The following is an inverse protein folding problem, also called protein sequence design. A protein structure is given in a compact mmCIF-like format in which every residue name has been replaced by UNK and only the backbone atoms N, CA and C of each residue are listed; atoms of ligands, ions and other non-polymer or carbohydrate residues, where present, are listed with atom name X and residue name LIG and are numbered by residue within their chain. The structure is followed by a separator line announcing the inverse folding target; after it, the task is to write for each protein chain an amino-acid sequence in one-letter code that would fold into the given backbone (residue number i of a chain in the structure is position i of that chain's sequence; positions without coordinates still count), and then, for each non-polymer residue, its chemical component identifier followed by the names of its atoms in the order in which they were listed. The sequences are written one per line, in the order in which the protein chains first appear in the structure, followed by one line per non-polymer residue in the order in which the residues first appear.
data_IF_432187612172
#
_entry.id   IF_432187612172
#
_cell.length_a   1.000
_cell.length_b   1.000
_cell.length_c   1.000
_cell.angle_alpha   90.00
_cell.angle_beta   90.00
_cell.angle_gamma   90.00
#
_symmetry.space_group_name_H-M   'P 1'
#
loop_
_entity.id
_entity.type
_entity.pdbx_description
1 polymer ?
#
# COMPACT_ATOMS: atom_id res chain seq x y z
N UNK A 1 55.49 28.38 0.26
CA UNK A 1 54.59 27.32 0.80
C UNK A 1 53.72 27.15 0.24
N UNK A 2 52.52 26.97 -0.84
CA UNK A 2 51.96 26.61 -1.46
C UNK A 2 51.85 24.96 -1.46
N UNK A 3 52.09 24.03 -1.54
CA UNK A 3 52.49 22.98 -2.68
C UNK A 3 51.97 21.67 -1.69
N UNK A 4 52.19 21.84 -0.51
CA UNK A 4 51.65 21.07 0.63
C UNK A 4 50.02 20.69 1.08
N UNK A 5 49.35 22.17 0.71
CA UNK A 5 48.18 21.79 1.26
C UNK A 5 47.44 21.03 0.03
N UNK A 6 47.82 21.15 -0.99
CA UNK A 6 46.94 20.74 -2.27
C UNK A 6 46.22 18.72 -2.55
N UNK A 7 47.63 18.62 -2.11
CA UNK A 7 48.14 17.56 -2.46
C UNK A 7 47.19 16.65 -1.18
N UNK A 8 47.05 17.28 0.07
CA UNK A 8 46.25 16.59 0.88
C UNK A 8 44.54 16.63 1.11
N UNK A 9 44.63 17.76 0.00
CA UNK A 9 42.72 18.09 -0.48
C UNK A 9 42.80 16.83 -1.38
N UNK A 10 43.64 16.90 -2.26
CA UNK A 10 43.07 15.75 -3.40
C UNK A 10 43.31 14.07 -2.73
N UNK A 11 44.25 14.00 -1.85
CA UNK A 11 44.68 12.77 -1.01
C UNK A 11 43.15 12.67 -0.25
N UNK A 12 42.66 13.54 0.35
CA UNK A 12 40.77 13.27 0.89
C UNK A 12 39.91 13.43 0.24
N UNK A 13 40.05 13.78 -0.77
CA UNK A 13 38.69 13.78 -1.78
C UNK A 13 39.06 11.98 -2.51
N UNK A 14 40.13 11.65 -2.86
CA UNK A 14 40.36 10.35 -3.39
C UNK A 14 39.77 9.01 -2.59
N UNK A 15 40.35 9.64 -0.75
CA UNK A 15 39.80 8.34 0.24
C UNK A 15 38.03 8.69 0.12
N UNK A 16 37.44 9.46 0.32
CA UNK A 16 36.30 10.01 0.16
C UNK A 16 35.43 8.95 -0.77
N UNK A 17 36.04 9.02 -2.32
CA UNK A 17 35.57 8.28 -3.29
C UNK A 17 36.01 6.80 -3.47
N UNK A 18 37.21 6.43 -2.45
CA UNK A 18 36.96 4.84 -2.68
C UNK A 18 36.20 4.73 -1.58
N UNK A 19 35.42 5.58 -0.27
CA UNK A 19 34.91 5.05 1.03
C UNK A 19 33.00 4.89 0.25
N UNK A 20 33.15 5.68 -0.69
CA UNK A 20 31.59 5.75 -1.63
C UNK A 20 31.96 4.53 -2.59
N UNK A 21 32.99 4.04 -2.82
CA UNK A 21 32.74 2.79 -3.62
C UNK A 21 32.43 1.41 -3.17
N UNK A 22 33.16 1.75 -2.19
CA UNK A 22 33.42 0.46 -1.55
C UNK A 22 31.35 0.06 -0.56
N UNK A 23 30.96 1.41 -0.18
CA UNK A 23 29.75 1.09 0.33
C UNK A 23 28.72 0.80 -1.04
N UNK A 24 29.08 2.00 -2.11
CA UNK A 24 28.05 1.20 -3.60
C UNK A 24 28.10 -0.28 -3.39
N UNK A 25 29.27 -1.11 -3.70
CA UNK A 25 29.46 -2.26 -3.42
C UNK A 25 29.02 -3.14 -2.49
N UNK A 26 28.62 -2.20 -1.10
CA UNK A 26 28.25 -3.51 -0.40
C UNK A 26 26.68 -3.02 -0.23
N UNK A 27 26.45 -2.16 -0.86
CA UNK A 27 24.91 -2.23 -1.37
C UNK A 27 24.27 -3.10 -2.14
N UNK A 28 25.50 -3.33 -2.96
CA UNK A 28 25.25 -4.48 -4.30
C UNK A 28 25.20 -5.57 -3.77
N UNK A 29 25.98 -5.77 -3.04
CA UNK A 29 26.04 -7.29 -2.05
C UNK A 29 24.74 -7.76 -1.49
N UNK A 30 24.65 -6.49 -0.50
CA UNK A 30 23.04 -6.89 0.29
C UNK A 30 21.77 -7.07 -1.11
N UNK A 31 21.67 -6.30 -1.67
CA UNK A 31 20.67 -6.85 -3.02
C UNK A 31 20.83 -7.80 -3.97
N UNK A 32 22.04 -8.13 -4.10
CA UNK A 32 22.14 -9.50 -4.43
C UNK A 32 21.69 -10.88 -3.70
N UNK A 33 22.24 -10.44 -1.92
CA UNK A 33 22.13 -11.48 -1.27
C UNK A 33 20.16 -11.82 -1.57
N UNK A 34 19.44 -10.48 -1.19
CA UNK A 34 18.09 -10.25 -1.03
C UNK A 34 17.47 -10.97 -2.15
N UNK A 35 17.99 -10.84 -3.25
CA UNK A 35 17.92 -11.49 -4.59
C UNK A 35 17.57 -13.14 -5.09
N UNK A 36 18.89 -12.88 -4.04
CA UNK A 36 19.08 -14.60 -4.56
C UNK A 36 18.08 -15.60 -3.32
N UNK A 37 17.61 -15.00 -1.94
CA UNK A 37 17.06 -15.67 -1.51
C UNK A 37 15.78 -15.63 -1.55
N UNK A 38 14.80 -14.46 -2.37
CA UNK A 38 13.85 -14.11 -3.42
C UNK A 38 14.03 -15.84 -4.29
N UNK A 39 14.68 -15.86 -5.48
CA UNK A 39 14.80 -17.05 -6.33
C UNK A 39 15.20 -18.58 -5.63
N UNK A 40 15.89 -18.92 -4.37
CA UNK A 40 16.02 -19.38 -3.94
C UNK A 40 14.09 -20.43 -2.99
N UNK A 41 13.49 -19.49 -2.66
CA UNK A 41 12.43 -19.51 -2.40
C UNK A 41 11.30 -19.90 -3.05
N UNK A 42 11.52 -19.08 -4.41
CA UNK A 42 10.58 -19.31 -5.23
C UNK A 42 11.06 -20.65 -6.48
N UNK A 43 12.46 -21.59 -5.88
CA UNK A 43 13.20 -22.94 -6.60
C UNK A 43 11.97 -23.96 -5.68
N UNK A 44 12.16 -23.24 -4.12
CA UNK A 44 11.52 -24.55 -2.79
C UNK A 44 10.35 -24.63 -3.92
N UNK A 45 9.23 -24.19 -3.50
CA UNK A 45 8.01 -24.20 -4.01
C UNK A 45 7.61 -24.57 -5.67
N UNK A 46 8.30 -25.00 -6.07
CA UNK A 46 8.15 -25.76 -7.61
C UNK A 46 8.76 -27.16 -7.20
N UNK A 47 9.46 -27.37 -6.57
CA UNK A 47 10.27 -28.91 -5.88
C UNK A 47 8.92 -29.46 -5.30
N UNK A 48 8.66 -29.34 -4.63
CA UNK A 48 7.02 -29.76 -3.46
C UNK A 48 6.37 -30.24 -4.57
N UNK A 49 5.76 -30.03 -6.27
CA UNK A 49 4.70 -30.71 -6.75
C UNK A 49 4.96 -31.43 -8.32
N UNK A 50 5.96 -32.29 -7.86
CA UNK A 50 6.44 -33.13 -8.61
C UNK A 50 6.88 -34.88 -8.01
N UNK A 51 5.82 -35.32 -7.39
CA UNK A 51 5.89 -36.45 -7.04
C UNK A 51 4.71 -37.31 -6.66
N UNK A 52 3.81 -37.80 -7.82
CA UNK A 52 2.89 -39.03 -7.68
C UNK A 52 2.73 -39.60 -9.37
N UNK A 53 3.53 -40.48 -9.84
CA UNK A 53 3.52 -40.71 -10.89
C UNK A 53 2.34 -42.36 -10.62
N UNK A 54 1.31 -42.82 -11.70
CA UNK A 54 1.24 -43.50 -12.35
C UNK A 54 0.87 -45.08 -12.03
N UNK A 55 -0.32 -45.39 -12.03
CA UNK A 55 -1.07 -46.44 -12.19
C UNK A 55 -2.32 -46.28 -13.28
N UNK A 56 -2.26 -46.88 -14.53
CA UNK A 56 -3.36 -46.76 -15.34
C UNK A 56 -4.33 -48.24 -15.17
N UNK A 57 -5.54 -48.22 -16.11
CA UNK A 57 -6.43 -48.60 -16.69
C UNK A 57 -7.71 -49.20 -16.69
N UNK A 58 -7.95 -48.27 -18.18
CA UNK A 58 -9.27 -48.53 -18.97
C UNK A 58 -10.31 -49.07 -18.52
N UNK A 59 -11.65 -48.34 -18.54
CA UNK A 59 -12.70 -48.74 -19.79
C UNK A 59 -13.91 -48.09 -19.75
N UNK A 60 -14.34 -47.68 -20.94
CA UNK A 60 -15.62 -47.46 -21.72
C UNK A 60 -16.70 -46.92 -21.26
N UNK A 61 -17.35 -46.16 -21.86
CA UNK A 61 -19.26 -45.64 -21.86
C UNK A 61 -19.07 -43.93 -21.89
N UNK A 62 -19.72 -43.86 -23.32
CA UNK A 62 -20.19 -42.62 -23.76
C UNK A 62 -21.14 -41.87 -22.37
N UNK A 63 -21.26 -40.43 -22.99
CA UNK A 63 -22.36 -39.51 -23.26
C UNK A 63 -21.61 -37.84 -23.19
N UNK A 64 -22.14 -37.72 -24.27
CA UNK A 64 -21.62 -35.89 -24.93
C UNK A 64 -22.19 -35.00 -23.68
N UNK A 65 -21.41 -34.50 -23.18
CA UNK A 65 -22.13 -33.08 -22.93
C UNK A 65 -20.37 -32.23 -23.00
N UNK A 66 -21.01 -31.14 -24.02
CA UNK A 66 -19.96 -30.05 -24.35
C UNK A 66 -19.28 -29.82 -22.70
N UNK A 67 -18.16 -30.10 -23.01
CA UNK A 67 -17.15 -29.28 -22.52
C UNK A 67 -16.88 -27.89 -22.61
N UNK A 68 -17.35 -26.80 -22.17
CA UNK A 68 -16.90 -25.18 -22.19
C UNK A 68 -15.34 -25.68 -21.62
N UNK A 69 -14.78 -25.52 -22.90
CA UNK A 69 -13.42 -25.44 -23.02
C UNK A 69 -12.98 -24.07 -22.53
N UNK A 70 -12.72 -23.37 -21.25
CA UNK A 70 -12.28 -21.96 -21.39
C UNK A 70 -11.24 -21.82 -20.10
N UNK A 71 -10.42 -23.03 -19.39
CA UNK A 71 -9.23 -22.53 -19.31
C UNK A 71 -8.03 -21.52 -19.66
N UNK A 72 -8.37 -20.67 -21.05
CA UNK A 72 -7.67 -19.91 -21.87
C UNK A 72 -7.17 -18.41 -20.80
N UNK A 73 -6.29 -18.66 -20.73
CA UNK A 73 -4.79 -17.37 -21.07
C UNK A 73 -5.45 -15.69 -20.55
N UNK A 74 -6.18 -15.77 -19.54
CA UNK A 74 -6.56 -14.31 -19.20
C UNK A 74 -5.67 -13.48 -18.19
N UNK A 75 -4.63 -12.78 -18.78
CA UNK A 75 -4.09 -11.66 -18.33
C UNK A 75 -4.08 -11.66 -16.77
N UNK A 76 -3.35 -12.05 -15.74
CA UNK A 76 -3.49 -11.32 -14.06
C UNK A 76 -4.40 -10.42 -13.75
N UNK A 77 -5.47 -10.35 -12.92
CA UNK A 77 -5.72 -9.30 -12.63
C UNK A 77 -4.44 -7.98 -11.97
N UNK A 78 -4.55 -6.79 -12.02
CA UNK A 78 -3.94 -6.07 -11.39
C UNK A 78 -3.90 -5.60 -10.09
N UNK A 79 -3.72 -6.09 -8.98
CA UNK A 79 -3.84 -6.49 -7.20
C UNK A 79 -2.79 -5.45 -6.71
N UNK A 80 -3.49 -4.64 -6.36
CA UNK A 80 -3.08 -3.57 -5.05
C UNK A 80 -3.38 -3.88 -3.94
N UNK A 81 -2.09 -3.63 -2.62
CA UNK A 81 -2.46 -3.59 -1.42
C UNK A 81 -2.48 -2.30 -1.29
N UNK A 82 -4.59 -2.44 -0.72
CA UNK A 82 -4.66 -1.21 -0.02
C UNK A 82 -3.97 -0.10 0.99
N UNK A 83 -4.22 1.22 0.91
CA UNK A 83 -3.53 1.71 2.81
C UNK A 83 -4.14 1.29 3.44
N UNK A 84 -3.61 0.91 4.64
CA UNK A 84 -4.17 0.69 5.84
C UNK A 84 -3.56 1.42 7.30
N UNK A 85 -4.43 2.39 7.93
CA UNK A 85 -3.85 2.87 9.12
C UNK A 85 -3.08 1.29 10.14
N UNK A 86 -2.22 1.39 10.42
CA UNK A 86 -1.30 0.47 11.41
C UNK A 86 -1.07 -0.98 10.77
N UNK A 87 -1.48 -0.86 9.70
CA UNK A 87 -2.04 -2.04 9.12
C UNK A 87 0.00 -2.16 7.88
N UNK A 88 -0.20 -0.58 7.25
CA UNK A 88 0.54 -1.14 5.81
C UNK A 88 2.24 -0.83 6.07
N UNK A 89 2.33 -1.32 7.26
CA UNK A 89 3.52 -1.05 7.57
C UNK A 89 4.61 -1.68 6.52
N UNK A 90 5.94 -1.58 6.34
CA UNK A 90 6.96 -2.21 5.88
C UNK A 90 6.51 -3.69 5.56
N UNK A 91 6.79 -4.54 6.75
CA UNK A 91 6.64 -6.19 7.17
C UNK A 91 5.02 -6.39 5.87
N UNK A 92 4.17 -5.61 6.40
CA UNK A 92 2.66 -6.38 5.74
C UNK A 92 2.86 -5.84 3.87
N UNK A 93 3.55 -4.67 3.63
CA UNK A 93 3.38 -4.54 2.14
C UNK A 93 5.14 -5.66 1.19
N UNK A 94 5.80 -5.91 1.94
CA UNK A 94 6.82 -6.90 1.29
C UNK A 94 6.40 -8.18 2.24
N UNK A 95 5.63 -8.45 2.41
CA UNK A 95 4.71 -9.95 2.32
C UNK A 95 4.00 -9.98 1.29
N UNK A 96 2.92 -9.00 0.69
CA UNK A 96 1.82 -9.19 -0.27
C UNK A 96 2.86 -8.83 -1.11
N UNK A 97 3.64 -8.25 -1.20
CA UNK A 97 4.41 -8.00 -3.11
C UNK A 97 5.29 -9.85 -3.03
N UNK A 98 5.60 -10.00 -2.09
CA UNK A 98 5.91 -11.95 -1.81
C UNK A 98 4.61 -12.59 -2.48
N UNK A 99 3.54 -12.31 -2.65
CA UNK A 99 2.36 -12.91 -3.07
C UNK A 99 2.05 -12.51 -4.06
N UNK A 100 2.44 -11.49 -4.40
CA UNK A 100 2.07 -11.36 -6.05
C UNK A 100 1.53 -9.79 -6.16
N UNK A 101 0.99 -9.15 -4.94
CA UNK A 101 0.72 -8.21 -5.24
C UNK A 101 1.99 -7.04 -6.06
N UNK A 102 0.91 -6.42 -7.12
CA UNK A 102 1.22 -5.71 -8.17
C UNK A 102 1.67 -4.16 -7.74
N UNK A 103 1.19 -3.67 -7.01
CA UNK A 103 1.36 -2.35 -5.70
C UNK A 103 1.39 -3.07 -4.63
N UNK A 104 1.83 -1.96 -3.89
CA UNK A 104 1.63 -1.87 -2.50
C UNK A 104 1.56 -0.04 -1.52
N UNK A 105 0.32 0.04 -0.72
CA UNK A 105 0.25 1.87 -0.46
C UNK A 105 0.89 1.65 0.89
N UNK A 106 1.48 2.04 1.24
CA UNK A 106 1.52 2.74 2.80
C UNK A 106 0.07 3.09 3.92
N UNK A 107 0.62 3.22 4.89
CA UNK A 107 -0.46 3.49 5.79
C UNK A 107 -0.79 5.21 5.22
N UNK A 108 -2.16 5.62 5.59
CA UNK A 108 -2.25 6.78 5.20
C UNK A 108 -0.96 7.81 6.42
N UNK A 109 -0.27 8.63 5.72
CA UNK A 109 0.58 9.44 6.90
C UNK A 109 -0.17 11.07 6.37
N UNK A 110 -0.15 11.86 7.70
CA UNK A 110 -0.24 13.29 7.84
C UNK A 110 1.14 14.05 7.31
N UNK A 111 0.56 14.69 6.64
CA UNK A 111 1.25 15.41 5.80
C UNK A 111 2.36 16.35 6.33
N UNK A 112 2.10 16.99 7.87
CA UNK A 112 2.36 17.53 9.24
C UNK A 112 3.46 16.41 9.94
N UNK A 113 3.18 15.45 9.74
CA UNK A 113 3.45 14.35 10.72
C UNK A 113 4.86 13.85 9.97
N UNK A 114 5.03 13.89 8.58
CA UNK A 114 5.76 13.47 7.80
C UNK A 114 6.96 14.45 7.47
N UNK A 115 6.85 15.99 7.47
CA UNK A 115 7.26 17.09 7.63
C UNK A 115 8.13 17.28 8.16
N UNK A 116 7.44 17.03 9.79
CA UNK A 116 8.05 17.32 10.65
C UNK A 116 9.34 15.84 10.87
N UNK A 117 9.66 15.23 10.00
CA UNK A 117 10.30 14.26 10.02
C UNK A 117 11.92 14.67 9.47
N UNK A 118 13.12 13.89 10.18
CA UNK A 118 14.13 13.30 10.15
C UNK A 118 14.64 12.48 8.26
N UNK A 119 14.82 12.66 7.13
CA UNK A 119 14.96 11.23 6.44
C UNK A 119 16.22 10.85 7.32
N UNK A 120 16.64 9.12 7.30
CA UNK A 120 17.65 9.07 8.23
C UNK A 120 17.83 7.19 7.27
N UNK A 121 19.04 7.47 6.67
CA UNK A 121 19.55 6.50 6.38
C UNK A 121 20.10 5.20 6.88
N UNK A 122 19.30 4.07 7.75
CA UNK A 122 19.52 3.01 8.31
C UNK A 122 20.45 2.03 7.69
N UNK A 123 21.83 2.30 7.67
CA UNK A 123 22.59 1.01 6.78
C UNK A 123 22.29 -0.65 8.11
N UNK A 124 21.98 -0.51 9.11
CA UNK A 124 21.87 -1.82 9.83
C UNK A 124 20.94 -2.53 9.19
N UNK A 125 19.56 -2.23 9.01
CA UNK A 125 18.49 -2.72 8.45
C UNK A 125 18.13 -2.37 6.70
N UNK A 126 19.23 -1.66 6.12
CA UNK A 126 19.13 -1.47 4.49
C UNK A 126 17.63 -0.83 4.24
N UNK A 127 17.65 0.71 5.10
CA UNK A 127 16.10 1.03 5.24
C UNK A 127 16.54 2.55 4.91
N UNK A 128 15.58 3.18 4.24
CA UNK A 128 15.07 4.76 4.55
C UNK A 128 14.31 4.82 5.42
N UNK A 129 14.46 5.73 6.86
CA UNK A 129 13.43 5.91 7.92
C UNK A 129 13.19 7.68 7.92
N UNK A 130 11.96 7.65 8.21
CA UNK A 130 11.17 9.33 8.40
C UNK A 130 11.33 8.96 9.73
N UNK A 131 11.70 9.73 10.69
CA UNK A 131 11.89 9.63 12.01
C UNK A 131 11.55 10.93 12.42
N UNK A 132 10.63 11.15 13.28
CA UNK A 132 10.23 12.58 14.52
C UNK A 132 11.03 11.73 15.54
N UNK A 133 12.02 12.97 16.17
CA UNK A 133 12.39 13.17 16.88
C UNK A 133 12.21 13.66 17.98
N UNK A 134 12.05 13.21 19.32
CA UNK A 134 11.03 13.89 20.12
C UNK A 134 11.78 15.10 21.11
N UNK A 135 11.04 16.20 20.99
CA UNK A 135 12.24 17.12 21.99
C UNK A 135 12.00 16.58 23.38
N UNK A 136 13.19 16.76 24.38
CA UNK A 136 13.25 16.26 26.03
C UNK A 136 12.03 16.78 26.46
N UNK A 137 11.21 16.75 27.19
CA UNK A 137 10.27 16.73 27.79
C UNK A 137 10.77 17.89 29.32
N UNK A 138 10.21 18.12 30.11
CA UNK A 138 10.83 19.26 31.50
C UNK A 138 11.01 18.09 32.45
N UNK A 139 10.77 17.27 32.17
CA UNK A 139 10.69 15.84 33.03
C UNK A 139 12.17 14.77 32.88
N UNK A 140 12.00 14.98 31.45
CA UNK A 140 13.77 14.39 30.49
C UNK A 140 14.84 15.25 30.98
N UNK A 141 14.37 16.37 30.61
CA UNK A 141 15.87 17.56 31.30
C UNK A 141 15.81 17.33 32.47
N UNK A 142 14.82 17.20 33.14
CA UNK A 142 15.49 17.25 34.55
C UNK A 142 16.00 15.88 35.06
N UNK A 143 15.90 14.95 34.38
CA UNK A 143 16.30 13.92 34.94
C UNK A 143 18.25 13.48 34.00
N UNK A 144 18.27 13.97 33.12
CA UNK A 144 19.34 14.52 32.10
C UNK A 144 20.38 15.13 33.27
N UNK A 145 19.81 16.37 34.33
CA UNK A 145 20.45 17.08 35.46
C UNK A 145 20.99 16.06 35.81
N UNK A 146 20.15 14.86 36.54
CA UNK A 146 20.37 14.25 37.87
C UNK A 146 21.39 12.91 37.22
N UNK A 147 21.76 12.84 35.97
CA UNK A 147 22.12 12.07 35.18
C UNK A 147 21.68 10.97 35.13
N UNK A 148 20.47 10.66 35.00
CA UNK A 148 19.59 9.70 34.73
C UNK A 148 19.42 9.56 32.91
N UNK A 149 19.31 8.81 32.76
CA UNK A 149 18.75 8.16 31.31
C UNK A 149 17.42 8.63 31.04
N UNK A 150 17.06 8.68 30.02
CA UNK A 150 16.22 9.43 29.42
C UNK A 150 16.02 8.46 28.07
N UNK A 151 14.17 7.74 28.11
CA UNK A 151 13.75 6.80 26.93
C UNK A 151 12.93 7.87 25.79
N UNK A 152 14.75 8.55 24.78
CA UNK A 152 14.57 9.16 24.02
C UNK A 152 14.01 8.13 22.64
N UNK A 153 12.57 7.75 22.81
CA UNK A 153 11.96 7.18 21.25
C UNK A 153 11.47 8.26 20.35
N UNK A 154 12.78 8.09 19.57
CA UNK A 154 12.58 8.63 18.10
C UNK A 154 11.46 7.75 17.73
N UNK A 155 10.61 8.02 16.80
CA UNK A 155 9.51 7.61 16.18
C UNK A 155 9.79 7.42 14.99
N UNK A 156 9.91 6.28 14.22
CA UNK A 156 10.29 5.71 13.05
C UNK A 156 8.69 6.09 12.30
N UNK A 157 8.43 6.95 11.59
CA UNK A 157 6.47 7.56 10.92
C UNK A 157 6.55 6.61 9.84
N UNK A 158 7.94 6.60 9.42
CA UNK A 158 7.60 5.81 7.75
C UNK A 158 8.72 4.99 7.65
N UNK A 159 8.78 3.90 6.90
CA UNK A 159 10.05 3.07 6.56
C UNK A 159 9.69 2.32 5.52
N UNK A 160 10.89 2.38 4.57
CA UNK A 160 10.82 1.42 3.21
C UNK A 160 12.48 0.60 3.02
N UNK A 161 12.09 0.13 2.39
CA UNK A 161 13.46 -0.77 1.95
C UNK A 161 13.36 -0.70 0.33
N UNK A 162 14.18 0.24 -0.40
CA UNK A 162 14.00 0.53 -1.90
C UNK A 162 14.22 -1.15 -2.62
N UNK A 163 15.13 -1.47 -2.39
CA UNK A 163 15.88 -2.82 -3.51
C UNK A 163 14.27 -3.85 -3.33
N UNK A 164 13.30 -3.96 -2.50
CA UNK A 164 12.24 -4.66 -2.15
C UNK A 164 10.87 -4.20 -2.99
N UNK A 165 10.71 -2.96 -2.59
CA UNK A 165 9.67 -2.10 -2.61
C UNK A 165 9.84 -1.10 -3.92
N UNK A 166 10.83 -1.16 -5.01
CA UNK A 166 11.19 -0.50 -6.26
C UNK A 166 10.29 -0.65 -7.24
N UNK A 167 9.56 0.82 -8.19
CA UNK A 167 8.65 0.74 -8.80
C UNK A 167 6.87 -0.46 -8.64
N UNK A 168 6.65 0.24 -6.90
CA UNK A 168 5.43 -0.37 -6.69
C UNK A 168 4.94 0.17 -5.02
N UNK A 169 5.96 1.01 -4.64
CA UNK A 169 5.42 1.57 -3.24
C UNK A 169 5.12 2.84 -3.48
N UNK A 170 3.73 3.01 -3.25
CA UNK A 170 2.82 4.71 -3.35
C UNK A 170 2.53 4.72 -2.09
N UNK A 171 3.16 6.22 -1.34
CA UNK A 171 2.80 7.03 -0.25
C UNK A 171 1.36 7.46 -0.43
N UNK A 172 0.57 7.19 0.81
CA UNK A 172 -0.61 7.62 0.73
C UNK A 172 -0.64 9.17 1.74
N UNK A 173 -1.06 10.50 1.41
CA UNK A 173 -1.05 11.33 2.18
C UNK A 173 -2.33 11.38 2.63
N UNK A 174 -2.61 11.82 4.15
CA UNK A 174 -3.33 12.29 4.65
C UNK A 174 -2.86 13.82 4.85
N UNK A 175 -4.09 14.91 3.43
CA UNK A 175 -3.92 16.51 3.82
C UNK A 175 -4.96 17.23 3.56
N UNK A 176 -5.16 18.67 3.96
CA UNK A 176 -5.87 19.30 3.94
C UNK A 176 -5.59 20.71 2.63
N UNK A 177 -4.45 20.60 2.87
CA UNK A 177 -3.60 22.30 2.52
C UNK A 177 -2.86 21.79 1.26
N UNK A 178 -2.76 22.34 -0.30
CA UNK A 178 -1.78 22.19 -1.11
C UNK A 178 -0.33 22.50 -0.79
N UNK A 179 -0.47 23.10 0.10
CA UNK A 179 1.41 23.71 0.23
C UNK A 179 2.32 22.43 1.01
N UNK A 180 1.18 22.05 1.77
CA UNK A 180 1.99 21.08 3.25
C UNK A 180 1.69 19.83 2.19
N UNK A 181 1.13 19.51 1.02
CA UNK A 181 0.80 18.01 0.37
C UNK A 181 2.31 18.56 -0.43
N UNK A 182 2.71 19.22 -0.81
CA UNK A 182 4.09 19.81 -1.86
C UNK A 182 4.95 19.57 -1.16
N UNK A 183 5.28 19.89 0.19
CA UNK A 183 5.98 20.23 0.99
C UNK A 183 6.39 18.54 1.29
N UNK A 184 4.96 17.52 1.54
CA UNK A 184 4.99 15.92 2.20
C UNK A 184 5.92 15.31 0.96
N UNK A 185 5.89 15.70 -0.41
CA UNK A 185 5.70 14.68 -1.51
C UNK A 185 6.65 15.11 -1.51
N UNK A 186 7.89 16.71 -1.46
CA UNK A 186 8.93 16.81 -2.34
C UNK A 186 9.70 15.86 -0.80
N UNK A 187 9.59 15.64 0.00
CA UNK A 187 10.39 15.18 0.83
C UNK A 187 10.75 13.59 1.25
N UNK A 188 9.51 12.75 0.31
CA UNK A 188 9.97 11.60 -0.12
C UNK A 188 9.81 10.93 -1.39
N UNK A 189 10.17 11.88 -1.73
CA UNK A 189 9.70 11.70 -3.50
C UNK A 189 11.13 11.00 -4.46
N UNK A 190 12.37 10.79 -3.42
CA UNK A 190 13.14 10.16 -3.73
C UNK A 190 12.90 8.19 -3.44
N UNK A 191 12.15 7.98 -2.49
CA UNK A 191 12.08 7.17 -1.66
C UNK A 191 10.88 5.93 -2.07
N UNK A 192 9.80 6.62 -2.96
CA UNK A 192 8.72 6.68 -3.41
C UNK A 192 8.24 6.59 -5.14
N UNK A 193 7.47 5.20 -5.17
CA UNK A 193 7.40 4.93 -7.09
C UNK A 193 6.18 5.93 -6.98
N UNK A 194 5.23 6.46 -6.58
CA UNK A 194 3.63 7.20 -6.08
C UNK A 194 3.33 7.76 -5.01
N UNK A 195 2.75 8.68 -5.20
CA UNK A 195 1.89 9.68 -4.53
C UNK A 195 0.41 9.92 -4.48
N UNK A 196 -0.01 9.27 -3.37
CA UNK A 196 -1.77 9.36 -3.31
C UNK A 196 -2.09 9.90 -2.41
N UNK A 197 -3.68 10.35 -2.83
CA UNK A 197 -4.09 11.43 -1.94
C UNK A 197 -5.38 10.69 -1.19
N UNK A 198 -5.26 10.74 0.31
CA UNK A 198 -6.93 9.78 0.71
C UNK A 198 -7.94 11.40 0.84
N UNK A 199 -8.29 10.72 0.17
CA UNK A 199 -9.85 11.30 -0.46
C UNK A 199 -11.20 10.94 0.22
N UNK A 200 -10.96 9.37 1.08
CA UNK A 200 -12.71 8.18 1.46
C UNK A 200 -12.29 8.39 2.85
N UNK A 201 -11.51 8.92 3.37
CA UNK A 201 -11.38 8.34 4.88
C UNK A 201 -12.83 9.39 5.67
N UNK A 202 -13.52 8.53 6.53
CA UNK A 202 -14.92 9.42 7.06
C UNK A 202 -14.50 9.04 8.64
N UNK A 203 -13.31 8.76 9.09
CA UNK A 203 -12.88 9.31 10.84
C UNK A 203 -13.12 10.33 10.89
N UNK A 204 -13.62 10.96 12.20
CA UNK A 204 -13.94 12.17 12.57
C UNK A 204 -12.66 13.07 12.57
N UNK A 205 -11.76 12.72 13.33
CA UNK A 205 -9.97 13.24 12.62
C UNK A 205 -10.18 13.77 11.70
N UNK A 206 -9.97 13.13 10.68
CA UNK A 206 -9.32 12.88 9.17
C UNK A 206 -10.67 14.23 8.67
N UNK A 207 -11.70 14.09 8.92
CA UNK A 207 -12.87 15.15 8.92
C UNK A 207 -12.97 16.57 9.39
N UNK A 208 -12.53 16.12 10.62
CA UNK A 208 -12.48 17.57 11.11
C UNK A 208 -10.98 18.16 11.09
N UNK A 209 -9.83 17.91 10.35
CA UNK A 209 -9.21 18.23 10.20
C UNK A 209 -8.84 18.90 8.34
N UNK A 210 -10.20 18.53 8.00
CA UNK A 210 -10.55 19.03 6.67
C UNK A 210 -9.86 17.74 5.35
N UNK A 211 -9.49 17.00 5.87
CA UNK A 211 -9.24 15.66 4.93
C UNK A 211 -10.06 14.77 4.64
N UNK A 212 -9.74 13.71 3.71
CA UNK A 212 -9.82 12.13 3.77
C UNK A 212 -11.79 12.92 3.50
N UNK A 213 -12.56 12.02 3.43
CA UNK A 213 -14.19 12.52 3.15
C UNK A 213 -14.34 13.97 3.17
N UNK A 214 -14.07 14.69 3.58
CA UNK A 214 -13.94 15.81 3.76
C UNK A 214 -13.92 16.34 2.36
N UNK A 215 -12.93 16.31 1.71
CA UNK A 215 -12.56 16.78 0.19
C UNK A 215 -13.44 16.35 -0.41
N UNK A 216 -14.47 15.15 -0.23
CA UNK A 216 -15.66 14.97 -1.32
C UNK A 216 -16.79 15.72 -1.44
N UNK A 217 -16.77 16.83 -0.64
CA UNK A 217 -17.11 18.08 -0.59
C UNK A 217 -16.55 19.55 -1.14
N UNK A 218 -15.46 19.41 -0.75
CA UNK A 218 -14.58 20.56 -1.14
C UNK A 218 -13.77 20.50 -2.60
N UNK A 219 -14.85 20.25 -3.96
CA UNK A 219 -13.86 20.25 -4.95
C UNK A 219 -12.82 20.90 -5.34
N UNK A 220 -12.69 22.01 -4.88
CA UNK A 220 -11.77 23.35 -5.19
C UNK A 220 -10.58 23.29 -3.95
N UNK A 221 -10.84 22.68 -3.20
CA UNK A 221 -9.74 22.12 -2.37
C UNK A 221 -9.25 20.91 -2.80
N UNK A 222 -10.08 19.92 -3.07
CA UNK A 222 -8.97 18.28 -3.88
C UNK A 222 -8.57 18.99 -5.22
N UNK A 223 -8.96 19.78 -5.65
CA UNK A 223 -7.96 20.09 -7.00
C UNK A 223 -7.05 20.71 -6.98
N UNK A 224 -6.92 21.77 -5.92
CA UNK A 224 -5.77 22.74 -5.81
C UNK A 224 -4.73 21.48 -4.97
N UNK A 225 -5.07 20.45 -4.09
CA UNK A 225 -3.70 19.96 -3.63
C UNK A 225 -3.76 19.29 -5.01
N UNK A 226 -3.90 18.16 -5.93
CA UNK A 226 -3.45 17.62 -6.76
C UNK A 226 -2.86 18.12 -7.75
N UNK A 227 -3.01 19.77 -8.30
CA UNK A 227 -2.30 20.59 -9.17
C UNK A 227 -1.15 20.63 -8.45
N UNK A 228 -0.85 21.06 -6.84
CA UNK A 228 0.42 21.22 -5.97
C UNK A 228 1.06 20.25 -5.89
N UNK A 229 0.48 19.24 -5.64
CA UNK A 229 1.29 17.48 -5.96
C UNK A 229 2.09 17.82 -7.40
N UNK A 230 1.28 17.88 -9.00
CA UNK A 230 1.94 17.41 -9.49
C UNK A 230 2.86 18.42 -10.02
N UNK A 231 2.44 19.76 -9.97
CA UNK A 231 3.55 20.88 -10.07
C UNK A 231 4.86 19.95 -9.28
N UNK A 232 5.01 19.79 -7.87
CA UNK A 232 5.85 19.56 -7.02
C UNK A 232 6.65 18.15 -7.54
N UNK A 233 5.85 17.20 -7.95
CA UNK A 233 6.75 15.78 -8.51
C UNK A 233 6.90 16.13 -9.68
N UNK A 234 6.31 16.79 -10.52
CA UNK A 234 6.82 17.12 -11.67
C UNK A 234 7.38 15.85 -12.97
N UNK A 235 6.07 15.13 -12.87
CA UNK A 235 6.44 13.89 -13.52
C UNK A 235 7.14 12.95 -12.99
N UNK A 236 8.05 13.30 -12.11
CA UNK A 236 9.03 12.13 -11.30
C UNK A 236 8.10 11.30 -10.87
N UNK A 237 7.25 10.81 -10.03
CA UNK A 237 6.38 9.79 -9.92
C UNK A 237 5.20 10.16 -10.46
N UNK A 238 3.92 9.44 -10.53
CA UNK A 238 2.44 9.37 -10.42
C UNK A 238 1.76 10.10 -9.33
N UNK A 239 0.76 10.91 -9.36
CA UNK A 239 -0.01 11.42 -8.05
C UNK A 239 -1.45 10.82 -8.67
N UNK A 240 -1.86 9.97 -7.97
CA UNK A 240 -3.32 9.44 -7.09
C UNK A 240 -4.24 9.77 -6.44
N UNK A 241 -5.44 9.81 -6.52
CA UNK A 241 -6.38 9.98 -5.27
C UNK A 241 -7.48 8.25 -5.02
N UNK A 242 -7.76 8.35 -3.80
CA UNK A 242 -8.52 7.30 -3.28
C UNK A 242 -9.74 8.23 -2.59
N UNK A 243 -10.80 7.53 -3.20
CA UNK A 243 -12.17 8.56 -2.80
C UNK A 243 -12.80 7.56 -2.93
N UNK A 244 -13.66 7.68 -2.02
CA UNK A 244 -15.51 7.16 -2.22
C UNK A 244 -16.62 7.50 -3.22
N UNK A 245 -18.21 6.87 -3.37
CA UNK A 245 -18.59 7.60 -3.95
C UNK A 245 -18.88 8.86 -3.32
N UNK A 246 -19.82 9.32 -4.11
CA UNK A 246 -19.48 11.02 -3.88
C UNK A 246 -21.71 11.04 -3.69
N UNK A 247 -21.99 11.28 -2.48
CA UNK A 247 -23.09 11.35 -2.32
C UNK A 247 -23.65 11.48 -0.97
N UNK A 248 -24.96 11.95 -0.80
CA UNK A 248 -26.00 12.31 0.85
C UNK A 248 -26.11 10.46 1.12
N UNK A 249 -26.61 10.84 2.39
CA UNK A 249 -27.14 9.52 3.21
C UNK A 249 -28.05 8.71 2.05
N UNK A 250 -29.34 9.32 1.46
CA UNK A 250 -30.13 9.18 0.89
C UNK A 250 -30.14 8.87 -0.55
N UNK A 251 -28.82 9.24 -1.30
CA UNK A 251 -28.45 9.23 -2.27
C UNK A 251 -29.02 8.21 -3.32
N UNK A 252 -29.85 8.06 -4.23
CA UNK A 252 -30.00 7.47 -5.21
C UNK A 252 -28.40 6.74 -6.34
N UNK A 253 -28.69 5.82 -6.51
CA UNK A 253 -27.60 5.19 -7.21
C UNK A 253 -27.48 6.27 -8.25
N UNK A 254 -28.14 6.73 -9.31
CA UNK A 254 -28.04 7.15 -10.10
C UNK A 254 -27.30 8.58 -9.72
N UNK A 255 -28.03 9.45 -8.68
CA UNK A 255 -27.25 10.19 -8.02
C UNK A 255 -25.83 10.72 -7.65
N UNK A 256 -25.18 8.84 -7.09
CA UNK A 256 -23.93 8.44 -6.49
C UNK A 256 -23.20 8.48 -7.58
N UNK A 257 -23.52 8.20 -8.62
CA UNK A 257 -23.06 8.19 -10.06
C UNK A 257 -22.82 8.66 -10.72
N UNK A 258 -23.74 10.13 -11.03
CA UNK A 258 -23.45 11.29 -11.05
C UNK A 258 -22.47 12.34 -10.78
N UNK A 259 -22.77 12.26 -9.35
CA UNK A 259 -22.10 13.08 -8.89
C UNK A 259 -20.15 12.41 -8.64
N UNK A 260 -20.33 11.33 -8.47
CA UNK A 260 -18.77 10.81 -8.32
C UNK A 260 -18.59 10.92 -9.82
N UNK A 261 -19.11 10.70 -11.28
CA UNK A 261 -18.34 11.16 -12.52
C UNK A 261 -17.94 12.79 -12.40
N UNK A 262 -18.19 13.85 -11.99
CA UNK A 262 -18.33 14.63 -11.84
C UNK A 262 -16.98 15.62 -10.70
N UNK A 263 -17.18 14.28 -9.70
CA UNK A 263 -16.07 14.85 -9.14
C UNK A 263 -14.61 14.05 -9.49
N UNK A 264 -14.64 13.25 -10.02
CA UNK A 264 -13.60 12.27 -10.88
C UNK A 264 -12.84 13.17 -11.96
N UNK A 265 -14.05 13.99 -12.86
CA UNK A 265 -13.83 14.66 -13.93
C UNK A 265 -12.75 15.59 -13.61
N UNK A 266 -12.77 16.56 -12.41
CA UNK A 266 -12.61 17.36 -11.47
C UNK A 266 -11.25 17.06 -11.37
N UNK A 267 -10.86 16.18 -10.98
CA UNK A 267 -9.43 15.48 -10.51
C UNK A 267 -9.00 15.20 -11.58
N UNK A 268 -9.48 14.57 -12.94
CA UNK A 268 -8.73 14.46 -14.14
C UNK A 268 -8.23 15.54 -14.81
N UNK A 269 -8.77 16.72 -14.61
CA UNK A 269 -8.88 18.06 -14.84
C UNK A 269 -8.01 18.68 -14.45
N UNK A 270 -7.36 18.46 -13.01
CA UNK A 270 -6.39 18.56 -12.35
C UNK A 270 -4.73 18.32 -12.28
N UNK A 271 -5.26 16.87 -13.40
CA UNK A 271 -3.94 16.16 -13.79
C UNK A 271 -3.39 15.28 -12.64
N UNK A 272 -4.42 14.44 -12.36
CA UNK A 272 -4.42 13.06 -11.57
C UNK A 272 -4.22 12.28 -12.54
N UNK A 273 -3.45 11.34 -12.28
CA UNK A 273 -3.02 9.77 -12.81
C UNK A 273 -3.58 8.63 -12.91
N UNK A 274 -4.01 8.20 -11.48
CA UNK A 274 -4.66 7.37 -11.22
C UNK A 274 -5.74 7.63 -10.08
N UNK A 275 -6.91 7.51 -10.44
CA UNK A 275 -8.11 7.34 -9.22
C UNK A 275 -8.66 6.12 -8.63
N UNK A 276 -8.28 5.74 -7.51
CA UNK A 276 -8.82 4.34 -6.86
C UNK A 276 -9.98 5.08 -6.10
N UNK A 277 -11.34 3.63 -6.83
CA UNK A 277 -12.80 4.23 -5.97
C UNK A 277 -12.92 3.07 -4.93
N UNK A 278 -13.33 3.59 -3.81
CA UNK A 278 -14.03 2.79 -3.37
C UNK A 278 -15.73 2.60 -3.03
N UNK A 279 -16.60 1.37 -3.31
CA UNK A 279 -17.73 0.93 -3.81
C UNK A 279 -18.81 1.81 -3.15
N UNK A 280 -18.38 2.34 -1.79
CA UNK A 280 -19.08 2.80 -0.42
C UNK A 280 -19.08 4.36 -0.59
N UNK A 281 -20.03 4.86 0.22
CA UNK A 281 -20.18 6.34 0.30
C UNK A 281 -19.68 6.60 1.69
N UNK A 282 -19.64 8.00 2.27
CA UNK A 282 -18.76 8.28 3.80
C UNK A 282 -19.83 7.60 4.57
N UNK A 283 -20.99 7.54 4.80
CA UNK A 283 -22.16 7.44 5.75
C UNK A 283 -21.82 5.53 5.98
N UNK A 284 -21.89 5.08 4.73
CA UNK A 284 -21.48 3.17 4.98
C UNK A 284 -20.60 3.12 5.80
N UNK A 285 -20.72 2.42 7.05
CA UNK A 285 -19.80 1.48 7.68
C UNK A 285 -18.79 0.40 7.01
N UNK A 286 -17.77 0.60 7.39
CA UNK A 286 -16.87 -0.95 6.95
C UNK A 286 -16.89 -1.73 7.73
N UNK A 287 -17.83 -1.37 9.04
CA UNK A 287 -18.48 -2.96 10.01
C UNK A 287 -19.59 -3.46 9.49
N UNK A 288 -20.23 -2.52 8.98
CA UNK A 288 -21.63 -3.13 8.15
C UNK A 288 -21.38 -3.81 6.56
N UNK A 289 -21.26 -4.85 6.66
CA UNK A 289 -21.30 -6.09 5.52
C UNK A 289 -22.60 -6.40 4.86
N UNK A 290 -23.54 -5.76 5.55
CA UNK A 290 -24.79 -5.31 4.73
C UNK A 290 -25.26 -4.57 3.92
N UNK A 291 -23.84 -3.05 4.10
CA UNK A 291 -24.03 -2.32 3.05
C UNK A 291 -22.25 -2.50 2.07
N UNK A 292 -22.67 -4.06 1.09
CA UNK A 292 -22.02 -4.44 -0.10
C UNK A 292 -21.23 -3.04 -1.00
N UNK A 293 -20.26 -3.43 -0.97
CA UNK A 293 -19.73 -1.92 -1.84
C UNK A 293 -20.57 -2.19 -3.44
N UNK A 294 -20.55 -1.23 -3.68
CA UNK A 294 -21.64 -1.21 -4.88
C UNK A 294 -21.12 -1.11 -6.24
N UNK A 295 -20.67 -2.18 -6.74
CA UNK A 295 -19.91 -2.69 -7.79
C UNK A 295 -20.63 -2.32 -9.05
N UNK A 296 -21.84 -2.92 -9.16
CA UNK A 296 -22.42 -2.45 -10.52
C UNK A 296 -22.07 -0.82 -10.62
N UNK A 297 -22.91 0.21 -9.93
CA UNK A 297 -22.23 1.78 -9.85
C UNK A 297 -21.33 1.74 -10.29
N UNK A 298 -19.78 1.63 -9.39
CA UNK A 298 -18.28 1.38 -10.25
C UNK A 298 -18.44 1.05 -11.46
N UNK A 299 -19.44 0.23 -12.24
CA UNK A 299 -18.68 -0.28 -14.03
C UNK A 299 -19.15 1.20 -14.66
N UNK A 300 -20.01 1.84 -14.46
CA UNK A 300 -20.26 3.58 -15.33
C UNK A 300 -19.09 4.28 -14.63
N UNK A 301 -18.31 3.82 -14.02
CA UNK A 301 -17.00 5.61 -13.22
C UNK A 301 -16.00 4.86 -14.02
N UNK A 302 -15.54 3.43 -14.65
CA UNK A 302 -14.13 2.87 -15.28
C UNK A 302 -13.59 3.61 -16.42
N UNK A 303 -14.73 4.01 -17.05
CA UNK A 303 -14.44 4.65 -18.68
C UNK A 303 -14.90 6.09 -18.36
N UNK A 304 -15.04 6.80 -17.68
CA UNK A 304 -15.99 8.26 -17.40
C UNK A 304 -14.67 9.37 -17.19
N UNK A 305 -13.56 8.93 -17.26
CA UNK A 305 -12.45 9.55 -17.29
C UNK A 305 -11.28 8.85 -17.95
N UNK A 306 -10.36 9.72 -18.76
CA UNK A 306 -9.09 9.30 -19.44
C UNK A 306 -8.01 8.54 -18.30
N UNK A 307 -8.12 8.35 -17.17
CA UNK A 307 -6.75 8.43 -16.43
C UNK A 307 -7.49 6.97 -15.83
N UNK A 308 -6.53 5.54 -15.43
CA UNK A 308 -7.22 4.37 -14.81
C UNK A 308 -7.78 4.56 -13.82
N UNK A 309 -9.04 3.19 -13.67
CA UNK A 309 -9.88 3.64 -12.42
C UNK A 309 -9.58 2.27 -11.77
N UNK A 310 -9.19 2.56 -10.34
CA UNK A 310 -9.02 1.28 -9.85
C UNK A 310 -10.23 0.70 -8.70
N UNK A 311 -11.11 -0.36 -8.77
CA UNK A 311 -11.58 -0.32 -7.70
C UNK A 311 -11.44 -0.98 -6.22
N UNK A 312 -12.46 -0.58 -5.34
CA UNK A 312 -12.19 -1.08 -3.91
C UNK A 312 -13.12 -1.39 -3.65
N UNK A 313 -13.23 -2.48 -2.34
CA UNK A 313 -14.12 -2.84 -1.44
C UNK A 313 -14.49 -4.01 -1.72
N UNK A 314 -14.46 -5.04 -0.68
CA UNK A 314 -14.82 -6.73 -0.09
C UNK A 314 -14.48 -7.42 -1.05
N UNK A 315 -13.07 -7.22 -1.21
CA UNK A 315 -12.24 -8.64 -1.98
C UNK A 315 -11.67 -9.54 -1.05
N UNK A 316 -11.78 -10.59 -1.15
CA UNK A 316 -11.31 -11.60 0.07
C UNK A 316 -10.92 -13.05 -0.78
N UNK A 317 -10.81 -12.70 -2.01
CA UNK A 317 -10.37 -14.19 -2.61
C UNK A 317 -9.73 -13.09 -4.18
N UNK A 318 -8.97 -14.36 -4.64
CA UNK A 318 -8.20 -14.08 -5.64
C UNK A 318 -9.74 -13.98 -6.97
N UNK A 319 -10.67 -14.73 -6.79
CA UNK A 319 -11.58 -15.28 -7.45
C UNK A 319 -12.84 -14.03 -7.58
N UNK A 320 -12.60 -13.24 -6.23
CA UNK A 320 -13.79 -12.11 -6.21
C UNK A 320 -13.02 -10.61 -6.99
N UNK A 321 -11.24 -10.80 -7.15
CA UNK A 321 -10.57 -9.86 -7.69
C UNK A 321 -11.20 -9.88 -9.47
N UNK A 322 -11.26 -11.49 -9.89
CA UNK A 322 -11.85 -11.34 -11.27
C UNK A 322 -13.39 -11.51 -11.18
N UNK A 323 -13.93 -11.12 -10.58
CA UNK A 323 -15.30 -10.93 -10.54
C UNK A 323 -15.62 -9.74 -10.07
N UNK A 324 -15.28 -8.61 -9.81
CA UNK A 324 -14.95 -7.34 -9.27
C UNK A 324 -14.69 -6.83 -11.14
N UNK A 325 -13.64 -7.29 -11.37
CA UNK A 325 -12.90 -7.04 -12.86
C UNK A 325 -13.59 -7.17 -13.85
N UNK A 326 -14.78 -8.43 -13.92
CA UNK A 326 -15.66 -9.19 -15.14
C UNK A 326 -16.75 -7.93 -14.94
N UNK A 327 -17.15 -8.07 -13.32
CA UNK A 327 -18.87 -6.50 -13.05
C UNK A 327 -18.52 -5.43 -13.90
N UNK A 328 -17.32 -5.15 -13.15
CA UNK A 328 -16.77 -3.06 -13.08
C UNK A 328 -16.31 -3.08 -15.07
N UNK A 329 -15.32 -3.71 -15.60
CA UNK A 329 -14.46 -3.93 -16.42
C UNK A 329 -13.33 -3.14 -15.86
N UNK A 330 -13.20 -3.00 -14.33
CA UNK A 330 -11.65 -2.03 -14.32
C UNK A 330 -10.39 -3.06 -14.49
N UNK A 331 -9.51 -2.50 -14.95
CA UNK A 331 -8.34 -2.98 -15.02
C UNK A 331 -7.13 -3.13 -13.90
N UNK A 332 -7.93 -2.93 -12.09
CA UNK A 332 -7.36 -3.02 -11.33
C UNK A 332 -8.06 -2.99 -9.87
N UNK A 333 -7.51 -3.80 -9.06
CA UNK A 333 -8.90 -3.61 -8.19
C UNK A 333 -7.52 -3.85 -6.78
N UNK A 334 -8.28 -2.68 -5.78
CA UNK A 334 -7.45 -2.47 -4.87
C UNK A 334 -8.08 -3.48 -3.36
N UNK A 335 -6.88 -4.33 -2.75
CA UNK A 335 -7.53 -5.09 -1.58
C UNK A 335 -6.92 -4.74 0.19
N UNK A 336 -7.64 -4.05 0.74
CA UNK A 336 -7.60 -4.13 2.05
C UNK A 336 -7.88 -5.52 3.11
N UNK A 337 -9.15 -5.57 3.62
CA UNK A 337 -9.59 -6.39 4.51
C UNK A 337 -9.27 -7.79 4.42
N UNK A 338 -9.36 -8.40 2.75
CA UNK A 338 -8.55 -9.42 2.29
C UNK A 338 -7.27 -9.67 2.88
N UNK A 339 -6.29 -8.59 2.01
CA UNK A 339 -4.63 -8.48 2.92
C UNK A 339 -4.73 -8.44 4.18
N UNK A 340 -5.28 -7.97 4.98
CA UNK A 340 -5.23 -7.94 6.46
C UNK A 340 -5.53 -9.23 7.15
N UNK A 341 -6.76 -10.06 6.35
CA UNK A 341 -6.92 -11.29 6.75
C UNK A 341 -5.88 -12.59 7.12
N UNK A 342 -5.79 -12.44 5.19
CA UNK A 342 -4.55 -13.30 5.02
C UNK A 342 -4.20 -12.76 3.58
N UNK A 343 -2.46 -12.32 4.11
CA UNK A 343 -1.66 -11.47 3.24
C UNK A 343 -1.48 -12.00 1.84
N UNK A 344 -1.52 -13.60 1.34
CA UNK A 344 -1.08 -13.94 0.26
C UNK A 344 -2.89 -14.43 -0.52
N UNK A 345 -3.52 -13.20 -0.08
CA UNK A 345 -4.84 -13.15 -0.94
C UNK A 345 -4.51 -13.01 -2.86
N UNK A 346 -3.15 -12.20 -2.92
CA UNK A 346 -2.59 -11.77 -4.44
C UNK A 346 -2.44 -13.00 -5.19
N UNK A 347 -1.97 -14.29 -4.54
CA UNK A 347 -1.75 -15.78 -5.38
C UNK A 347 -3.15 -16.00 -6.38
N UNK A 348 -2.80 -16.30 -7.32
CA UNK A 348 -3.73 -16.72 -8.23
C UNK A 348 -4.26 -18.38 -8.00
N UNK A 349 -3.57 -18.97 -7.03
CA UNK A 349 -3.84 -20.20 -6.99
C UNK A 349 -4.55 -20.62 -5.40
N UNK A 350 -4.88 -19.21 -5.06
CA UNK A 350 -5.18 -19.20 -3.59
C UNK A 350 -4.52 -18.52 -2.79
N UNK A 351 -5.22 -18.61 -1.35
CA UNK A 351 -4.43 -18.09 0.12
C UNK A 351 -3.48 -19.34 0.62
N UNK A 352 -2.38 -19.19 1.00
CA UNK A 352 -1.58 -20.13 1.31
C UNK A 352 -2.03 -19.93 3.02
N UNK A 353 -1.82 -21.27 3.71
CA UNK A 353 -2.16 -21.42 5.27
C UNK A 353 -1.78 -20.29 6.04
N UNK A 354 -2.62 -19.43 6.50
CA UNK A 354 -2.77 -18.69 7.67
C UNK A 354 -1.23 -18.56 8.17
N UNK A 355 -1.05 -19.61 9.47
CA UNK A 355 -0.02 -20.31 10.16
C UNK A 355 1.21 -19.58 9.13
N UNK A 356 1.50 -20.15 8.40
CA UNK A 356 2.45 -19.54 7.69
C UNK A 356 2.60 -18.12 7.26
N UNK A 357 1.65 -17.92 6.86
CA UNK A 357 1.77 -16.00 6.16
C UNK A 357 2.27 -15.40 7.62
N UNK A 358 1.30 -16.12 8.80
CA UNK A 358 1.60 -14.98 10.06
C UNK A 358 3.05 -15.73 10.80
N UNK A 359 3.50 -16.35 10.41
CA UNK A 359 5.10 -17.00 11.02
C UNK A 359 5.78 -16.14 9.83
N UNK A 360 5.78 -16.08 8.65
CA UNK A 360 6.68 -15.00 7.95
C UNK A 360 6.15 -13.51 8.06
N UNK A 361 5.20 -13.07 8.22
CA UNK A 361 4.73 -11.57 8.89
C UNK A 361 5.53 -11.11 9.91
N UNK A 362 5.86 -12.22 11.23
CA UNK A 362 6.61 -11.75 11.98
C UNK A 362 7.87 -11.95 11.96
N UNK A 363 8.47 -12.83 11.28
CA UNK A 363 10.33 -12.90 10.67
C UNK A 363 10.11 -11.32 10.20
N UNK A 364 9.12 -10.51 9.33
CA UNK A 364 9.57 -9.84 8.46
C UNK A 364 9.51 -8.55 9.63
N UNK A 365 8.35 -8.52 10.48
CA UNK A 365 8.39 -7.41 11.65
C UNK A 365 9.96 -7.65 12.67
N UNK A 366 10.60 -8.94 13.00
CA UNK A 366 11.99 -8.71 13.65
C UNK A 366 13.01 -8.33 12.22
N UNK A 367 12.85 -9.10 11.45
CA UNK A 367 14.33 -8.58 10.62
C UNK A 367 14.23 -6.92 10.00
N UNK A 368 12.81 -5.87 9.83
CA UNK A 368 12.61 -4.86 9.71
C UNK A 368 12.64 -3.66 11.44
N UNK A 369 12.90 -4.54 12.32
CA UNK A 369 12.36 -3.41 13.15
C UNK A 369 10.89 -2.95 13.32
N UNK A 370 10.04 -3.21 13.28
CA UNK A 370 8.88 -3.52 13.13
C UNK A 370 8.86 -2.79 14.56
N UNK A 371 7.82 -2.10 15.18
CA UNK A 371 7.33 -1.48 16.68
C UNK A 371 5.99 -2.56 17.00
N UNK A 372 6.22 -2.78 18.15
CA UNK A 372 5.79 -4.76 18.70
C UNK A 372 4.43 -4.19 18.78
N UNK A 373 3.77 -3.59 19.27
CA UNK A 373 2.79 -3.14 19.24
C UNK A 373 1.92 -3.11 17.89
N UNK A 374 2.34 -2.46 17.04
CA UNK A 374 2.11 -2.93 15.82
C UNK A 374 1.72 -4.18 14.89
N UNK A 375 3.02 -4.85 15.35
CA UNK A 375 3.23 -6.36 15.04
C UNK A 375 2.46 -6.99 15.78
N UNK A 376 2.02 -6.80 16.56
CA UNK A 376 0.34 -7.16 17.62
C UNK A 376 -0.57 -7.19 16.71
N UNK A 377 -1.08 -5.82 16.58
CA UNK A 377 -2.25 -5.15 15.88
C UNK A 377 -2.68 -6.75 14.72
N UNK A 378 -1.30 -6.24 13.59
CA UNK A 378 -1.65 -7.32 12.08
C UNK A 378 -1.70 -8.62 12.84
N UNK A 379 -1.16 -9.54 13.47
CA UNK A 379 -1.05 -10.33 13.82
C UNK A 379 -2.52 -11.03 14.62
N UNK A 380 -3.30 -9.89 15.55
CA UNK A 380 -4.38 -10.10 15.94
C UNK A 380 -5.44 -10.13 15.02
N UNK A 381 -5.11 -9.30 13.52
CA UNK A 381 -5.71 -9.62 12.56
C UNK A 381 -6.14 -10.95 11.70
N UNK A 382 -4.60 -11.06 11.48
CA UNK A 382 -4.89 -12.46 10.72
C UNK A 382 -5.56 -13.54 11.73
N UNK A 383 -5.26 -13.82 13.24
CA UNK A 383 -5.61 -14.47 13.83
C UNK A 383 -7.22 -14.47 14.57
N UNK A 384 -7.64 -13.42 14.54
CA UNK A 384 -8.94 -13.31 15.09
C UNK A 384 -10.10 -13.27 14.28
N UNK A 385 -9.78 -13.33 12.71
CA UNK A 385 -10.95 -13.13 11.73
C UNK A 385 -12.13 -12.18 12.26
N UNK A 386 -11.88 -11.42 12.95
CA UNK A 386 -13.58 -10.35 13.47
C UNK A 386 -13.69 -9.68 12.40
N UNK A 387 -12.91 -9.49 11.64
CA UNK A 387 -13.63 -8.42 10.44
C UNK A 387 -13.65 -9.60 9.39
N UNK A 388 -13.65 -10.58 9.19
CA UNK A 388 -14.21 -11.77 7.80
C UNK A 388 -15.80 -11.49 7.74
N UNK A 389 -16.74 -11.53 6.24
CA UNK A 389 -18.28 -11.87 6.35
C UNK A 389 -18.59 -13.34 7.26
N UNK A 390 -17.76 -14.28 6.93
CA UNK A 390 -18.14 -15.47 8.08
C UNK A 390 -18.15 -15.90 8.75
N UNK A 391 -17.58 -14.46 9.94
CA UNK A 391 -17.55 -14.64 11.27
C UNK A 391 -18.53 -13.87 11.74
N UNK A 392 -18.85 -12.84 10.66
CA UNK A 392 -20.42 -12.12 11.67
C UNK A 392 -21.36 -12.42 10.73
N UNK A 393 -21.20 -13.86 10.68
CA UNK A 393 -22.47 -14.70 10.39
C UNK A 393 -23.82 -14.40 9.06
N UNK A 394 -22.72 -13.80 7.99
CA UNK A 394 -22.79 -13.42 6.68
C UNK A 394 -22.48 -14.43 6.01
N UNK A 395 -23.56 -15.18 5.50
CA UNK A 395 -23.74 -16.13 4.26
C UNK A 395 -23.63 -15.05 3.41
N UNK A 396 -22.49 -15.12 2.04
CA UNK A 396 -21.83 -14.79 1.25
C UNK A 396 -22.86 -15.89 0.17
N UNK A 397 -24.03 -15.28 0.31
CA UNK A 397 -24.89 -15.85 -1.32
C UNK A 397 -24.45 -15.42 -2.40
N UNK A 398 -23.79 -16.86 -3.03
CA UNK A 398 -23.56 -17.17 -4.16
C UNK A 398 -24.75 -16.69 -5.15
N UNK A 399 -24.25 -15.18 -6.01
CA UNK A 399 -24.91 -14.64 -7.04
C UNK A 399 -24.96 -15.30 -7.92
#
# INVERSE_FOLDING_TARGET
MPLEDSNKKVAKTESEAEMLRKKSEMLMKGTEMARKEIKRREATTTTVTTTTGTTGTNRTGGDAKTKGNDSSGADPVFMSMAPMVRASTLPLRLLALSYGASQVYSEELIDRSLISCERVVNEKLGTVDYVKRRKPSKKDLRRMKEGGSVKNQDVVVFRTCRPLEEGKLILQLGTSDPGLAAEAARKVLGDVDGIDVNMGCPKMFSVQGGMGAALLSDVARARSIIEALKKEVKGAVPVSAKIRLVGGEDATEEELLSNTKAFMGELASAGVDLIAVHGRTKFDSSHDLKAKPRWGTMRGLVDCVDVPVVINGDVYSYQDAEEARRLTGCKGVMVARGALLNASIFRREGTAPLADVAREYVRLCGRWGNHFINSKYVVCEFLTGRRHPHELGIRVEKC
#
